data_IF_797849681104
#
_entry.id   IF_797849681104
#
_cell.length_a   1.000
_cell.length_b   1.000
_cell.length_c   1.000
_cell.angle_alpha   90.00
_cell.angle_beta   90.00
_cell.angle_gamma   90.00
#
_symmetry.space_group_name_H-M   'P 1'
#
loop_
_entity.id
_entity.type
_entity.pdbx_description
1 polymer ?
#
# COMPACT_ATOMS: atom_id res chain seq x y z
N UNK A 1 1.01 -23.62 4.34
CA UNK A 1 1.24 -23.46 3.03
C UNK A 1 2.30 -22.25 3.36
N UNK A 2 3.70 -22.18 1.65
CA UNK A 2 4.26 -20.76 1.75
C UNK A 2 3.38 -19.76 1.42
N UNK A 3 2.79 -20.22 0.20
CA UNK A 3 1.70 -19.14 -0.36
C UNK A 3 1.16 -18.63 0.13
N UNK A 4 0.31 -19.15 1.78
CA UNK A 4 -0.52 -18.90 2.14
C UNK A 4 0.07 -17.57 3.51
N UNK A 5 1.45 -17.61 3.96
CA UNK A 5 2.06 -17.05 4.57
C UNK A 5 2.95 -15.67 3.59
N UNK A 6 2.91 -15.78 2.22
CA UNK A 6 3.26 -14.70 1.59
C UNK A 6 2.37 -13.82 1.55
N UNK A 7 0.50 -14.66 1.73
CA UNK A 7 -0.59 -13.54 0.92
C UNK A 7 -1.17 -13.12 2.70
N UNK A 8 -0.86 -13.43 3.84
CA UNK A 8 -1.21 -12.84 4.73
C UNK A 8 -0.81 -11.48 4.88
N UNK A 9 -1.92 -10.95 6.01
CA UNK A 9 -1.49 -9.68 5.97
C UNK A 9 -0.41 -9.28 7.37
N UNK A 10 0.30 -8.06 7.25
CA UNK A 10 1.20 -8.13 8.59
C UNK A 10 0.64 -8.08 9.89
N UNK A 11 1.22 -8.37 11.11
CA UNK A 11 0.47 -8.67 12.31
C UNK A 11 0.00 -7.32 12.51
N UNK A 12 0.37 -6.33 12.32
CA UNK A 12 0.10 -5.05 13.09
C UNK A 12 -1.31 -4.40 12.10
N UNK A 13 -1.28 -4.68 10.92
CA UNK A 13 -2.36 -4.31 9.83
C UNK A 13 -3.46 -5.04 10.18
N UNK A 14 -3.33 -6.57 10.72
CA UNK A 14 -4.56 -7.50 10.97
C UNK A 14 -5.00 -6.79 12.50
N UNK A 15 -4.44 -6.39 13.19
CA UNK A 15 -4.35 -6.27 14.74
C UNK A 15 -5.05 -4.76 14.79
N UNK A 16 -4.71 -4.04 13.44
CA UNK A 16 -5.29 -2.38 13.79
C UNK A 16 -6.25 -2.42 13.23
N UNK A 17 -6.76 -3.66 11.89
CA UNK A 17 -8.00 -3.82 11.54
C UNK A 17 -8.92 -4.17 12.60
N UNK A 18 -8.91 -5.38 13.24
CA UNK A 18 -9.73 -5.69 14.50
C UNK A 18 -9.66 -5.16 15.27
N UNK A 19 -8.61 -4.43 15.83
CA UNK A 19 -9.07 -2.72 17.20
C UNK A 19 -10.53 -2.00 16.34
N UNK A 20 -10.18 -1.37 15.07
CA UNK A 20 -11.29 -0.94 14.34
C UNK A 20 -12.86 -1.48 14.21
N UNK A 21 -12.52 -2.74 14.07
CA UNK A 21 -13.89 -3.28 13.93
C UNK A 21 -14.60 -3.84 15.53
N UNK A 22 -13.51 -3.71 16.62
CA UNK A 22 -14.11 -4.20 18.35
C UNK A 22 -14.99 -2.68 18.57
N UNK A 23 -13.86 -1.58 18.00
CA UNK A 23 -14.43 -0.01 18.29
C UNK A 23 -15.74 0.15 17.32
N UNK A 24 -16.02 -0.04 16.47
CA UNK A 24 -17.24 -0.20 15.43
C UNK A 24 -18.37 -1.41 16.62
N UNK A 25 -18.58 -2.03 17.30
CA UNK A 25 -19.30 -2.70 18.42
C UNK A 25 -19.38 -4.10 17.58
N UNK A 26 -18.59 -4.61 16.80
CA UNK A 26 -18.66 -5.95 16.07
C UNK A 26 -17.94 -7.10 17.65
N UNK A 27 -18.84 -8.15 17.66
CA UNK A 27 -18.29 -9.27 18.67
C UNK A 27 -18.70 -10.63 18.00
N UNK A 28 -19.23 -10.52 16.79
CA UNK A 28 -18.91 -12.15 16.05
C UNK A 28 -18.71 -11.33 14.76
N UNK A 29 -17.68 -12.61 14.54
CA UNK A 29 -17.34 -11.92 12.72
C UNK A 29 -17.29 -13.76 11.68
N UNK A 30 -18.04 -13.34 10.16
CA UNK A 30 -17.49 -14.31 9.70
C UNK A 30 -16.31 -14.06 9.24
N UNK A 31 -15.06 -15.01 8.11
CA UNK A 31 -14.21 -14.97 8.20
C UNK A 31 -14.44 -15.57 6.97
N UNK A 32 -14.58 -15.15 5.39
CA UNK A 32 -15.59 -15.50 4.59
C UNK A 32 -14.14 -16.16 3.50
N UNK A 33 -13.32 -17.24 3.53
CA UNK A 33 -12.32 -17.66 2.90
C UNK A 33 -11.10 -17.54 3.25
N UNK A 34 -10.92 -18.43 4.92
CA UNK A 34 -10.20 -17.64 5.93
C UNK A 34 -8.81 -18.35 5.50
N UNK A 35 -8.68 -19.37 4.53
CA UNK A 35 -7.66 -19.84 4.23
C UNK A 35 -6.77 -20.08 5.45
N UNK A 36 -5.68 -20.39 6.09
CA UNK A 36 -5.05 -20.51 7.16
C UNK A 36 -5.57 -19.79 8.21
N UNK A 37 -6.25 -18.86 8.50
CA UNK A 37 -7.20 -18.86 9.53
C UNK A 37 -6.24 -17.36 10.58
N UNK A 38 -5.23 -16.70 9.79
CA UNK A 38 -4.48 -15.50 10.15
C UNK A 38 -5.62 -14.49 10.51
N UNK A 39 -5.89 -13.95 9.68
CA UNK A 39 -6.67 -12.76 9.71
C UNK A 39 -7.83 -13.42 11.19
N UNK A 40 -8.90 -14.66 11.03
CA UNK A 40 -9.58 -15.02 11.44
C UNK A 40 -9.29 -15.09 13.11
N UNK A 41 -7.67 -15.45 13.79
CA UNK A 41 -6.85 -15.63 14.56
C UNK A 41 -6.70 -14.26 15.23
N UNK A 42 -6.59 -12.94 14.37
CA UNK A 42 -6.15 -11.48 14.97
C UNK A 42 -7.56 -11.07 15.14
N UNK A 43 -8.45 -11.80 14.64
CA UNK A 43 -10.14 -10.78 15.20
C UNK A 43 -10.38 -11.68 16.69
N UNK A 44 -10.22 -13.21 16.21
CA UNK A 44 -10.35 -13.54 17.71
C UNK A 44 -9.25 -13.49 18.90
N UNK A 45 -8.22 -12.94 18.83
CA UNK A 45 -7.15 -12.00 19.86
C UNK A 45 -8.05 -11.33 20.20
N UNK A 46 -8.49 -10.14 19.22
CA UNK A 46 -8.66 -8.95 19.52
C UNK A 46 -10.60 -9.23 20.49
N UNK A 47 -10.94 -10.41 21.07
CA UNK A 47 -12.09 -10.30 21.46
C UNK A 47 -12.91 -11.31 20.84
N UNK A 48 -13.31 -11.14 19.32
CA UNK A 48 -14.26 -11.52 18.77
C UNK A 48 -14.37 -12.74 18.80
N UNK A 49 -16.00 -13.37 18.56
CA UNK A 49 -16.16 -14.71 18.35
C UNK A 49 -16.25 -14.81 17.20
N UNK A 50 -15.30 -16.22 16.37
CA UNK A 50 -14.92 -15.57 14.60
C UNK A 50 -15.51 -17.70 13.86
N UNK A 51 -15.96 -16.62 13.24
CA UNK A 51 -16.89 -18.14 12.16
C UNK A 51 -15.52 -17.46 10.76
N UNK A 52 -14.76 -19.17 10.88
CA UNK A 52 -13.86 -19.02 9.33
C UNK A 52 -14.31 -20.17 8.91
N UNK A 53 -14.39 -19.83 6.99
CA UNK A 53 -15.04 -20.75 6.42
C UNK A 53 -14.10 -20.87 5.26
N UNK A 54 -13.75 -21.71 5.36
CA UNK A 54 -12.47 -22.73 4.10
C UNK A 54 -13.05 -23.60 3.47
N UNK A 55 -13.28 -23.37 1.93
CA UNK A 55 -13.70 -24.90 0.96
C UNK A 55 -12.51 -26.05 0.83
N UNK A 56 -11.16 -25.48 1.24
CA UNK A 56 -10.51 -26.36 1.07
C UNK A 56 -10.44 -27.25 2.47
N UNK A 57 -10.77 -28.32 2.45
CA UNK A 57 -10.95 -29.00 4.05
C UNK A 57 -9.35 -28.99 4.71
N UNK A 58 -8.15 -29.18 4.07
CA UNK A 58 -6.83 -29.66 4.47
C UNK A 58 -6.10 -28.05 4.65
N UNK A 59 -6.73 -26.93 3.76
CA UNK A 59 -6.38 -25.74 4.87
C UNK A 59 -6.58 -25.28 5.87
N UNK A 60 -8.77 -25.69 5.76
CA UNK A 60 -9.41 -25.45 6.69
C UNK A 60 -8.40 -26.04 8.31
N UNK A 61 -7.95 -27.26 7.98
CA UNK A 61 -7.54 -28.07 9.22
C UNK A 61 -6.31 -27.25 9.80
N UNK A 62 -5.83 -26.41 9.22
CA UNK A 62 -5.02 -25.42 9.77
C UNK A 62 -5.60 -24.08 10.21
N UNK A 63 -6.40 -23.65 9.46
CA UNK A 63 -7.04 -22.66 10.36
C UNK A 63 -7.64 -22.72 11.79
N UNK A 64 -8.42 -24.19 12.05
CA UNK A 64 -9.06 -24.67 13.21
C UNK A 64 -7.98 -24.85 14.24
N UNK A 65 -6.41 -25.10 13.54
CA UNK A 65 -5.36 -25.28 14.68
C UNK A 65 -4.80 -23.78 15.33
N UNK A 66 -4.43 -22.97 13.99
CA UNK A 66 -4.77 -21.81 14.45
C UNK A 66 -5.66 -20.73 15.46
N UNK A 67 -6.81 -21.31 15.53
CA UNK A 67 -7.63 -20.96 16.72
C UNK A 67 -8.43 -21.58 17.64
N UNK A 68 -7.47 -22.93 18.09
CA UNK A 68 -7.38 -23.73 18.92
C UNK A 68 -7.59 -22.83 20.41
N UNK A 69 -6.84 -22.44 20.88
CA UNK A 69 -7.40 -21.23 22.18
C UNK A 69 -7.36 -20.27 21.82
N UNK A 70 -8.46 -20.07 21.10
CA UNK A 70 -9.11 -18.65 21.27
C UNK A 70 -10.67 -18.93 20.61
N UNK A 71 -11.05 -17.99 20.97
CA UNK A 71 -13.15 -17.55 20.45
C UNK A 71 -13.21 -18.08 19.33
N UNK A 72 -12.98 -19.05 18.37
CA UNK A 72 -13.31 -19.59 16.93
C UNK A 72 -13.72 -20.79 16.46
N UNK A 73 -14.58 -21.04 15.05
CA UNK A 73 -14.42 -22.49 14.68
C UNK A 73 -14.15 -21.79 13.42
N UNK A 74 -13.91 -23.02 12.51
CA UNK A 74 -13.85 -23.38 11.01
C UNK A 74 -15.31 -24.15 10.61
N UNK A 75 -15.66 -23.84 9.63
CA UNK A 75 -16.60 -24.48 8.76
C UNK A 75 -16.03 -24.51 7.49
N UNK A 76 -15.78 -26.22 6.83
CA UNK A 76 -15.78 -26.65 5.58
C UNK A 76 -16.87 -26.47 4.60
N UNK A 77 -16.89 -25.53 4.01
CA UNK A 77 -18.07 -24.98 2.96
C UNK A 77 -17.31 -24.03 2.12
N UNK A 78 -18.40 -24.00 0.81
CA UNK A 78 -17.79 -22.81 -0.16
C UNK A 78 -18.83 -21.63 -0.09
N UNK A 79 -17.94 -20.79 0.25
CA UNK A 79 -18.90 -19.05 0.44
C UNK A 79 -19.97 -18.95 -0.65
N UNK A 80 -19.94 -19.49 -1.82
CA UNK A 80 -20.90 -18.76 -3.01
C UNK A 80 -21.70 -19.57 -3.05
N UNK A 81 -22.02 -20.73 -2.02
CA UNK A 81 -23.01 -22.03 -2.39
C UNK A 81 -23.55 -22.01 -0.88
N UNK A 82 -23.09 -21.93 -0.12
CA UNK A 82 -23.56 -21.88 1.46
C UNK A 82 -24.40 -20.57 2.11
N UNK A 83 -25.36 -21.04 3.06
CA UNK A 83 -26.14 -20.17 3.42
C UNK A 83 -25.13 -19.03 4.69
N UNK A 84 -24.85 -18.12 4.40
CA UNK A 84 -23.40 -17.07 5.23
C UNK A 84 -24.11 -17.04 6.85
N UNK A 85 -23.35 -17.79 7.59
CA UNK A 85 -23.08 -17.28 8.86
C UNK A 85 -24.28 -16.26 9.30
N UNK A 86 -24.98 -16.29 10.43
CA UNK A 86 -25.69 -14.94 11.06
C UNK A 86 -24.43 -14.35 12.27
N UNK A 87 -23.88 -12.90 12.09
CA UNK A 87 -23.14 -12.81 12.68
C UNK A 87 -23.11 -11.11 12.75
N UNK A 88 -22.51 -10.37 13.06
CA UNK A 88 -22.18 -8.83 12.99
C UNK A 88 -21.62 -8.59 12.13
N UNK A 89 -20.45 -8.84 12.16
CA UNK A 89 -19.79 -8.11 10.37
C UNK A 89 -18.97 -9.61 9.85
N UNK A 90 -19.05 -9.36 8.53
CA UNK A 90 -17.81 -10.51 7.63
C UNK A 90 -16.88 -9.41 6.96
N UNK A 91 -15.72 -10.70 7.30
CA UNK A 91 -14.60 -10.30 6.77
C UNK A 91 -14.18 -10.95 4.95
N UNK A 92 -13.63 -10.61 4.20
CA UNK A 92 -13.07 -11.17 2.91
C UNK A 92 -11.71 -10.58 2.69
N UNK A 93 -11.05 -11.98 1.88
CA UNK A 93 -10.06 -11.55 1.73
C UNK A 93 -9.85 -12.56 0.15
N UNK A 94 -10.43 -12.02 -1.33
CA UNK A 94 -10.62 -12.58 -2.46
C UNK A 94 -9.17 -13.21 -2.83
N UNK A 95 -9.04 -13.89 -3.02
CA UNK A 95 -7.99 -14.51 -3.92
C UNK A 95 -7.72 -14.07 -5.39
N UNK A 96 -6.22 -13.70 -5.45
CA UNK A 96 -6.06 -12.60 -6.48
C UNK A 96 -4.91 -13.78 -7.84
N UNK A 97 -4.97 -15.32 -7.34
CA UNK A 97 -4.41 -16.08 -8.46
C UNK A 97 -4.96 -17.25 -8.53
N UNK A 98 -4.99 -17.90 -9.72
CA UNK A 98 -5.38 -18.29 -10.15
C UNK A 98 -5.11 -19.77 -9.76
N UNK A 99 -5.97 -20.50 -9.39
CA UNK A 99 -5.59 -22.13 -8.69
C UNK A 99 -5.31 -22.90 -9.30
N UNK A 100 -5.72 -22.84 -10.76
CA UNK A 100 -5.36 -23.46 -12.02
C UNK A 100 -4.17 -23.21 -12.68
N UNK A 101 -3.55 -21.92 -12.31
CA UNK A 101 -2.60 -22.05 -13.62
C UNK A 101 -1.12 -22.96 -12.75
N UNK A 102 -0.30 -22.90 -13.60
CA UNK A 102 0.98 -23.98 -14.05
C UNK A 102 1.72 -23.22 -12.40
N UNK A 103 2.19 -23.93 -11.33
CA UNK A 103 3.52 -23.68 -10.66
C UNK A 103 4.68 -23.63 -11.55
N UNK A 104 5.01 -21.51 -11.08
CA UNK A 104 6.46 -21.68 -12.09
C UNK A 104 7.65 -22.65 -11.36
N UNK A 105 8.60 -22.42 -12.24
CA UNK A 105 9.69 -23.63 -11.79
C UNK A 105 10.37 -23.17 -10.61
N UNK A 106 10.53 -22.06 -9.68
CA UNK A 106 10.71 -21.27 -8.72
C UNK A 106 9.57 -21.39 -7.38
N UNK A 107 8.82 -22.62 -7.80
CA UNK A 107 7.74 -22.64 -6.69
C UNK A 107 6.72 -21.80 -6.37
N UNK A 108 6.98 -20.35 -7.40
CA UNK A 108 5.77 -19.26 -7.13
C UNK A 108 4.35 -19.58 -7.93
N UNK A 109 3.37 -19.73 -6.70
CA UNK A 109 1.99 -19.91 -7.20
C UNK A 109 1.14 -18.96 -8.33
N UNK A 110 1.04 -19.27 -9.61
CA UNK A 110 0.07 -18.66 -10.25
C UNK A 110 0.46 -17.26 -11.01
N UNK A 111 0.33 -16.65 -12.01
CA UNK A 111 0.24 -15.10 -12.41
C UNK A 111 -0.69 -14.54 -11.39
N UNK A 112 -0.17 -13.53 -11.00
CA UNK A 112 -1.55 -12.36 -10.24
C UNK A 112 -2.65 -11.69 -11.32
N UNK A 113 -3.85 -12.19 -10.96
CA UNK A 113 -5.08 -11.42 -11.47
C UNK A 113 -4.80 -10.46 -11.69
N UNK A 114 -4.63 -9.27 -12.60
CA UNK A 114 -4.98 -7.98 -12.78
C UNK A 114 -6.51 -7.72 -12.12
N UNK A 115 -8.02 -8.34 -13.55
CA UNK A 115 -8.98 -7.55 -13.09
C UNK A 115 -9.32 -7.94 -11.64
N UNK A 116 -10.30 -7.50 -11.20
CA UNK A 116 -11.22 -7.66 -10.20
C UNK A 116 -12.18 -8.94 -9.95
N UNK A 117 -12.80 -9.15 -11.38
CA UNK A 117 -13.82 -10.11 -11.74
C UNK A 117 -13.19 -11.15 -12.12
N UNK A 118 -11.91 -11.17 -12.06
CA UNK A 118 -11.21 -12.71 -12.24
C UNK A 118 -10.80 -13.29 -10.60
N UNK A 119 -10.97 -12.45 -9.58
CA UNK A 119 -10.43 -13.21 -8.63
C UNK A 119 -11.60 -14.09 -8.05
N UNK A 120 -11.19 -15.12 -6.65
CA UNK A 120 -11.97 -15.73 -6.50
C UNK A 120 -12.36 -15.55 -4.61
N UNK A 121 -13.67 -15.58 -4.28
CA UNK A 121 -14.84 -15.21 -5.66
C UNK A 121 -14.70 -13.79 -5.89
N UNK A 122 -15.22 -13.58 -7.30
CA UNK A 122 -15.26 -12.65 -7.98
C UNK A 122 -15.34 -10.98 -7.42
N UNK A 123 -14.68 -9.44 -7.31
CA UNK A 123 -15.28 -8.41 -6.76
C UNK A 123 -16.76 -8.27 -7.11
N UNK A 124 -17.41 -8.50 -8.12
CA UNK A 124 -18.80 -8.61 -8.26
C UNK A 124 -19.60 -9.17 -7.29
N UNK A 125 -19.40 -10.44 -7.19
CA UNK A 125 -19.89 -11.39 -5.86
C UNK A 125 -19.77 -10.55 -4.57
N UNK A 126 -18.74 -10.05 -4.33
CA UNK A 126 -18.58 -9.48 -2.82
C UNK A 126 -18.93 -8.56 -2.54
N UNK A 127 -19.12 -7.40 -3.78
CA UNK A 127 -20.28 -6.27 -3.24
C UNK A 127 -21.64 -6.61 -3.81
N UNK A 128 -21.99 -7.85 -4.19
CA UNK A 128 -23.53 -7.96 -4.63
C UNK A 128 -24.02 -8.98 -2.93
N UNK A 129 -22.78 -9.33 -1.71
CA UNK A 129 -23.36 -9.38 -0.96
C UNK A 129 -24.03 -8.10 0.40
N UNK A 130 -23.87 -7.75 0.01
CA UNK A 130 -24.37 -6.18 0.33
C UNK A 130 -24.62 -5.80 1.80
N UNK A 131 -23.61 -6.74 2.63
CA UNK A 131 -24.02 -6.98 4.31
C UNK A 131 -23.80 -5.46 5.23
N UNK A 132 -24.51 -5.18 6.49
CA UNK A 132 -24.68 -3.92 6.80
C UNK A 132 -23.23 -3.62 6.88
N UNK A 133 -22.48 -5.05 7.50
CA UNK A 133 -21.22 -4.22 8.00
C UNK A 133 -19.96 -5.27 7.40
N UNK A 134 -19.92 -4.84 6.45
CA UNK A 134 -18.06 -5.73 5.94
C UNK A 134 -17.18 -5.19 5.74
N UNK A 135 -15.81 -5.88 5.56
CA UNK A 135 -14.84 -5.32 5.09
C UNK A 135 -14.23 -6.33 3.95
N UNK A 136 -13.81 -5.77 3.24
CA UNK A 136 -12.99 -6.14 2.23
C UNK A 136 -11.17 -6.25 2.20
N UNK A 137 -10.32 -7.54 2.20
CA UNK A 137 -8.89 -6.86 1.92
C UNK A 137 -8.90 -7.04 0.60
N UNK A 138 -7.87 -5.96 -0.35
CA UNK A 138 -7.63 -5.91 -1.22
C UNK A 138 -6.12 -6.02 -2.08
N UNK A 139 -5.92 -5.74 -2.93
CA UNK A 139 -4.46 -5.52 -3.30
C UNK A 139 -4.51 -3.54 -3.65
N UNK A 140 -3.96 -3.35 -3.48
CA UNK A 140 -3.65 -1.61 -3.38
C UNK A 140 -3.81 -0.97 -4.58
N UNK A 141 -3.11 -2.25 -5.58
CA UNK A 141 -3.78 -1.05 -6.71
C UNK A 141 -4.79 -1.49 -7.35
N UNK A 142 -6.37 -1.76 -6.64
CA UNK A 142 -7.36 -1.71 -7.04
C UNK A 142 -8.37 -0.72 -7.61
N UNK A 143 -8.57 -0.09 -8.68
CA UNK A 143 -9.29 0.97 -9.17
C UNK A 143 -10.07 1.65 -8.69
N UNK A 144 -9.96 2.91 -8.27
CA UNK A 144 -11.46 3.78 -7.26
C UNK A 144 -12.34 3.72 -8.03
N UNK A 145 -12.72 3.35 -9.04
CA UNK A 145 -13.89 3.30 -9.56
C UNK A 145 -14.72 1.60 -9.28
N UNK A 146 -13.49 0.52 -9.09
CA UNK A 146 -14.25 -0.33 -8.62
C UNK A 146 -14.73 -0.47 -7.40
N UNK A 147 -14.43 0.67 -6.35
CA UNK A 147 -15.14 1.02 -5.08
C UNK A 147 -16.34 1.46 -5.11
N UNK A 148 -17.59 0.34 -4.29
CA UNK A 148 -19.22 1.52 -4.63
C UNK A 148 -18.54 2.95 -3.43
N UNK A 149 -20.06 3.32 -4.27
CA UNK A 149 -20.51 4.61 -3.80
C UNK A 149 -20.93 4.47 -1.90
N UNK A 150 -21.27 3.43 -1.81
CA UNK A 150 -21.59 2.85 -0.42
C UNK A 150 -20.36 2.06 0.44
N UNK A 151 -19.18 2.00 0.29
CA UNK A 151 -18.08 1.72 0.60
C UNK A 151 -16.99 3.16 1.01
N UNK A 152 -16.13 3.07 1.80
CA UNK A 152 -14.61 3.45 1.99
C UNK A 152 -13.84 2.76 1.87
N UNK A 153 -12.56 3.58 1.50
CA UNK A 153 -11.47 2.40 1.57
C UNK A 153 -9.77 3.47 2.48
N UNK A 154 -9.69 2.16 2.88
CA UNK A 154 -8.07 2.59 3.41
C UNK A 154 -6.96 1.74 2.84
N UNK A 155 -5.76 2.49 2.07
CA UNK A 155 -4.72 2.31 2.02
C UNK A 155 -3.54 2.27 3.06
N UNK A 156 -2.77 1.10 3.07
CA UNK A 156 -2.23 1.07 4.90
C UNK A 156 -0.50 0.52 3.95
N UNK A 157 -0.09 1.45 4.72
CA UNK A 157 1.37 1.26 4.66
C UNK A 157 2.17 0.77 6.60
N UNK A 158 2.61 -0.06 6.13
CA UNK A 158 3.30 -0.73 7.32
C UNK A 158 4.80 -0.39 7.35
N UNK A 159 5.91 0.24 8.16
CA UNK A 159 6.80 -0.17 8.29
C UNK A 159 7.58 0.73 6.64
N UNK A 160 6.70 1.39 6.25
CA UNK A 160 7.29 2.08 4.65
C UNK A 160 6.60 1.76 3.51
N UNK A 161 6.63 0.50 3.73
CA UNK A 161 5.67 -0.49 2.47
C UNK A 161 4.36 -0.16 2.63
N UNK A 162 4.05 0.30 1.08
CA UNK A 162 2.58 0.01 0.85
C UNK A 162 2.32 -1.71 0.85
N UNK A 163 1.07 -2.17 1.68
CA UNK A 163 0.93 -3.53 1.62
C UNK A 163 -0.82 -3.82 0.90
N UNK A 164 -1.62 -2.93 1.91
CA UNK A 164 -2.73 -3.86 1.07
C UNK A 164 -3.82 -2.67 1.37
N UNK A 165 -4.74 -2.77 0.61
CA UNK A 165 -6.09 -1.68 1.01
C UNK A 165 -7.40 -2.53 1.81
N UNK A 166 -8.17 -1.81 2.43
CA UNK A 166 -9.11 -2.13 3.33
C UNK A 166 -10.41 -1.65 2.70
N UNK A 167 -11.82 -2.18 1.86
CA UNK A 167 -12.87 -1.71 1.64
C UNK A 167 -13.72 -2.00 3.17
N UNK A 168 -14.32 -1.01 3.46
CA UNK A 168 -15.43 -0.99 4.57
C UNK A 168 -16.69 -0.50 3.92
N UNK A 169 -17.65 -1.36 4.10
CA UNK A 169 -18.89 -0.85 3.32
C UNK A 169 -20.18 -0.55 4.37
N UNK A 170 -20.70 0.24 3.77
CA UNK A 170 -21.98 -0.10 4.42
C UNK A 170 -21.97 0.98 5.87
N UNK A 171 -22.21 0.16 7.04
CA UNK A 171 -22.49 0.72 8.74
C UNK A 171 -20.73 0.81 9.02
N UNK A 172 -19.61 0.08 8.27
CA UNK A 172 -18.66 0.67 8.64
C UNK A 172 -17.68 1.46 8.14
N UNK A 173 -18.66 2.10 7.09
CA UNK A 173 -17.67 3.58 5.99
C UNK A 173 -17.46 4.30 6.69
N UNK A 174 -16.34 5.45 6.96
CA UNK A 174 -16.35 6.42 7.14
C UNK A 174 -16.93 8.00 6.29
N UNK A 175 -16.26 8.73 6.96
CA UNK A 175 -17.05 9.58 5.98
C UNK A 175 -16.11 10.03 5.05
N UNK A 176 -14.86 10.05 5.51
CA UNK A 176 -14.00 9.94 4.33
C UNK A 176 -13.61 9.17 3.14
N UNK A 177 -14.27 9.17 1.97
CA UNK A 177 -13.91 8.33 1.33
C UNK A 177 -13.30 7.53 0.50
N UNK A 178 -11.54 8.05 1.08
CA UNK A 178 -10.28 7.62 0.73
C UNK A 178 -9.50 8.29 2.10
N UNK A 179 -8.58 7.05 2.81
CA UNK A 179 -7.80 7.48 3.30
C UNK A 179 -6.43 6.58 3.53
N UNK A 180 -5.63 7.16 3.84
CA UNK A 180 -3.98 6.64 3.58
C UNK A 180 -3.32 6.27 5.34
N UNK A 181 -3.14 5.49 5.84
CA UNK A 181 -2.39 5.39 6.81
C UNK A 181 -0.99 4.93 7.11
N UNK A 182 -0.32 5.15 7.99
CA UNK A 182 1.02 4.85 8.34
C UNK A 182 0.87 4.09 9.29
N UNK A 183 2.05 2.78 9.89
CA UNK A 183 1.99 2.08 10.64
C UNK A 183 2.94 1.70 10.82
N UNK A 184 3.66 2.14 12.19
CA UNK A 184 5.03 1.16 12.43
C UNK A 184 5.24 0.70 13.64
N UNK A 185 5.55 -0.51 13.94
CA UNK A 185 5.68 -1.36 14.75
C UNK A 185 3.98 -1.89 14.80
N UNK A 186 3.44 -1.45 16.27
CA UNK A 186 2.00 -1.38 16.41
C UNK A 186 1.08 -0.22 15.76
N UNK A 187 1.72 0.67 15.93
CA UNK A 187 1.09 1.70 16.51
C UNK A 187 0.54 2.53 14.55
N UNK A 188 -0.64 3.14 14.53
CA UNK A 188 -0.67 3.92 13.40
C UNK A 188 -0.20 5.27 14.06
N UNK A 189 0.65 5.68 13.65
CA UNK A 189 1.18 7.07 13.59
C UNK A 189 0.88 8.16 12.65
N UNK A 190 0.41 8.15 11.86
CA UNK A 190 -0.50 9.22 10.69
C UNK A 190 -1.56 8.98 10.05
N UNK A 191 -2.57 9.26 9.18
CA UNK A 191 -3.09 9.63 9.17
C UNK A 191 -3.98 10.43 7.76
N UNK A 192 -3.85 10.23 6.52
CA UNK A 192 -4.12 11.41 5.60
C UNK A 192 -5.69 11.03 4.70
N UNK A 193 -6.61 11.94 5.26
CA UNK A 193 -8.01 11.68 4.28
C UNK A 193 -8.53 12.49 3.11
N UNK A 194 -9.26 12.06 2.10
CA UNK A 194 -9.76 12.71 1.35
C UNK A 194 -10.58 13.72 1.75
N UNK A 195 -10.18 15.03 2.10
CA UNK A 195 -10.91 16.44 2.28
C UNK A 195 -11.09 16.98 1.08
N UNK A 196 -11.86 17.93 1.23
CA UNK A 196 -11.92 18.87 -0.11
C UNK A 196 -11.17 19.93 -0.02
N UNK A 197 -9.83 19.86 0.19
CA UNK A 197 -9.02 21.12 -0.06
C UNK A 197 -7.99 20.70 -1.21
N UNK A 198 -8.43 21.68 -2.32
CA UNK A 198 -8.08 22.78 -3.43
C UNK A 198 -7.29 21.55 -4.10
N UNK A 199 -6.99 21.72 -5.48
CA UNK A 199 -6.07 20.96 -6.14
C UNK A 199 -4.47 21.89 -5.94
N UNK A 200 -3.56 20.72 -5.59
CA UNK A 200 -2.16 21.25 -5.72
C UNK A 200 -1.91 21.74 -7.42
N UNK A 201 -1.28 23.27 -6.92
CA UNK A 201 -0.39 23.86 -8.27
C UNK A 201 0.58 22.83 -8.57
N UNK A 202 0.72 23.44 -9.73
CA UNK A 202 2.17 23.20 -10.66
C UNK A 202 3.15 24.22 -10.44
N UNK A 203 3.96 23.99 -10.22
CA UNK A 203 5.39 24.69 -10.18
C UNK A 203 6.67 24.09 -10.38
N UNK A 204 7.49 25.44 -9.94
CA UNK A 204 9.01 24.79 -10.48
C UNK A 204 9.74 23.87 -8.90
N UNK A 205 10.83 23.06 -8.96
CA UNK A 205 11.37 22.60 -7.90
C UNK A 205 12.12 23.47 -7.18
N UNK A 206 11.69 23.58 -5.91
CA UNK A 206 12.09 24.03 -4.55
C UNK A 206 13.14 23.44 -3.99
N UNK A 207 13.45 23.93 -2.51
CA UNK A 207 14.53 23.81 -1.54
C UNK A 207 14.33 22.32 -1.47
N UNK A 208 13.14 21.97 -1.38
CA UNK A 208 12.49 20.26 -1.00
C UNK A 208 11.90 19.69 -1.86
N UNK A 209 12.41 18.44 -2.06
CA UNK A 209 11.70 17.62 -2.81
C UNK A 209 11.46 16.97 -2.22
N UNK A 210 9.79 15.97 -2.24
CA UNK A 210 9.16 14.89 -1.55
C UNK A 210 9.15 13.74 -2.51
N UNK A 211 9.71 12.80 -2.52
CA UNK A 211 9.38 11.54 -3.35
C UNK A 211 7.88 10.63 -2.59
N UNK A 212 6.61 10.72 -2.48
CA UNK A 212 5.75 10.49 -1.89
C UNK A 212 5.53 9.26 -2.33
N UNK A 213 4.87 8.61 -0.77
CA UNK A 213 5.16 7.48 -0.71
C UNK A 213 4.02 6.44 -1.65
N UNK A 214 3.92 5.50 -1.82
CA UNK A 214 2.62 4.41 -2.70
C UNK A 214 1.78 4.18 -2.30
N UNK A 215 1.21 4.30 -0.43
CA UNK A 215 0.16 4.61 -0.67
C UNK A 215 -0.50 5.94 -0.68
N UNK A 216 -0.09 6.99 -0.73
CA UNK A 216 -0.84 8.30 -0.58
C UNK A 216 -1.21 8.67 -2.78
N UNK A 217 -0.44 7.79 -3.23
CA UNK A 217 0.03 7.80 -4.73
C UNK A 217 -1.43 6.67 -5.24
N UNK A 218 -0.78 5.65 -4.30
CA UNK A 218 -2.89 4.53 -4.64
C UNK A 218 -4.17 5.23 -4.17
N UNK A 219 -3.49 5.53 -2.68
CA UNK A 219 -5.36 6.43 -2.47
C UNK A 219 -5.51 8.04 -2.77
N UNK A 220 -4.67 8.00 -4.16
CA UNK A 220 -5.03 9.61 -4.99
C UNK A 220 -5.08 10.72 -4.07
N UNK A 221 -4.30 10.34 -2.75
CA UNK A 221 -4.53 12.14 -1.78
C UNK A 221 -3.17 13.02 -1.92
N UNK A 222 -2.70 12.67 -2.79
CA UNK A 222 -1.45 13.41 -3.53
C UNK A 222 -1.39 15.08 -2.93
N UNK A 223 -3.00 15.38 -3.12
CA UNK A 223 -3.09 16.76 -3.37
C UNK A 223 -3.35 17.45 -1.99
N UNK A 224 -3.72 16.17 -0.91
CA UNK A 224 -4.15 16.43 0.39
C UNK A 224 -2.77 16.56 1.01
N UNK A 225 -1.63 15.45 0.79
CA UNK A 225 -0.32 15.86 0.99
C UNK A 225 0.54 17.00 0.92
N UNK A 226 0.53 17.20 -0.44
CA UNK A 226 0.60 18.69 -0.66
C UNK A 226 0.46 19.97 -0.11
N UNK A 227 -1.05 20.09 0.47
CA UNK A 227 -1.97 20.63 0.98
C UNK A 227 -1.47 20.63 2.69
N UNK A 228 -1.12 19.48 3.22
CA UNK A 228 -0.23 19.73 4.87
C UNK A 228 1.07 19.82 4.97
N UNK A 229 1.84 20.04 3.66
CA UNK A 229 3.10 20.12 3.33
C UNK A 229 3.59 21.55 3.13
N UNK A 230 2.26 22.55 2.86
CA UNK A 230 2.52 23.48 2.14
C UNK A 230 3.50 23.61 1.30
N UNK A 231 3.08 22.37 0.13
CA UNK A 231 3.59 21.86 -0.93
C UNK A 231 3.10 22.04 -2.34
N UNK A 232 3.63 22.44 -3.59
CA UNK A 232 3.20 22.22 -4.77
C UNK A 232 3.68 20.97 -5.50
N UNK A 233 3.10 20.41 -6.88
CA UNK A 233 3.53 19.53 -7.32
C UNK A 233 4.37 19.46 -8.59
N UNK A 234 5.62 19.13 -8.58
CA UNK A 234 6.77 19.63 -9.78
C UNK A 234 6.03 19.03 -10.96
N UNK A 235 4.97 18.28 -11.41
CA UNK A 235 4.12 17.20 -13.02
C UNK A 235 3.11 16.73 -12.40
N UNK A 236 2.36 17.01 -13.47
CA UNK A 236 0.61 16.53 -12.74
C UNK A 236 0.73 15.07 -12.64
N UNK A 237 1.55 14.14 -13.35
CA UNK A 237 1.58 12.31 -13.29
C UNK A 237 2.22 12.08 -12.58
N UNK A 238 3.26 12.88 -11.38
CA UNK A 238 4.00 12.25 -10.96
C UNK A 238 3.53 12.33 -9.34
N UNK A 239 4.27 11.10 -8.42
CA UNK A 239 4.47 11.74 -7.21
C UNK A 239 5.46 12.46 -6.42
N UNK A 240 5.93 13.55 -7.19
CA UNK A 240 6.44 14.30 -6.15
C UNK A 240 6.08 15.77 -5.89
N UNK A 241 6.29 16.04 -4.98
CA UNK A 241 5.84 17.45 -4.87
C UNK A 241 7.31 18.35 -4.05
N UNK A 242 7.04 19.47 -3.76
CA UNK A 242 8.47 20.11 -3.95
C UNK A 242 7.49 21.70 -3.04
N UNK A 243 8.78 22.25 -2.20
CA UNK A 243 8.59 23.42 -0.98
C UNK A 243 9.33 24.11 -0.79
N UNK A 244 9.66 25.27 0.01
CA UNK A 244 10.63 25.78 -0.12
C UNK A 244 11.23 25.53 1.10
N UNK A 245 10.42 24.97 2.38
CA UNK A 245 10.45 24.42 3.94
C UNK A 245 10.12 22.74 3.72
N UNK A 246 10.82 22.44 4.97
CA UNK A 246 11.01 21.34 5.25
C UNK A 246 9.33 20.60 6.35
N UNK A 247 8.25 20.06 6.18
CA UNK A 247 7.84 19.67 6.54
C UNK A 247 7.58 18.15 7.18
N UNK A 248 8.02 17.42 8.54
CA UNK A 248 7.97 15.77 8.61
C UNK A 248 6.84 15.03 8.14
N UNK A 249 7.00 14.09 7.28
CA UNK A 249 5.61 13.33 7.28
C UNK A 249 6.29 11.64 6.77
N UNK A 250 5.06 10.63 7.44
CA UNK A 250 5.79 9.38 7.35
C UNK A 250 5.32 9.17 5.83
N UNK A 251 4.83 10.02 4.88
CA UNK A 251 3.79 9.69 3.55
C UNK A 251 4.97 9.69 2.52
N UNK A 252 5.89 10.29 2.99
CA UNK A 252 7.08 11.19 1.98
C UNK A 252 8.11 10.80 2.32
N UNK A 253 9.43 10.24 1.54
CA UNK A 253 10.74 11.01 1.29
C UNK A 253 11.63 12.30 0.99
N UNK A 254 11.75 12.90 2.15
CA UNK A 254 12.15 14.52 2.24
C UNK A 254 14.08 14.20 1.39
N UNK A 255 13.72 15.20 0.37
CA UNK A 255 15.76 15.49 -0.08
C UNK A 255 15.49 16.93 0.07
N UNK A 256 16.93 17.50 0.37
CA UNK A 256 17.08 19.06 0.44
C UNK A 256 17.89 18.80 -0.99
N UNK A 257 17.23 19.80 -1.58
CA UNK A 257 17.64 19.48 -3.40
C UNK A 257 18.95 21.07 -3.31
N UNK A 258 19.97 20.22 -3.93
CA UNK A 258 21.49 20.94 -4.16
C UNK A 258 21.80 21.29 -5.72
N UNK A 259 21.01 20.71 -6.51
CA UNK A 259 20.91 20.93 -7.63
C UNK A 259 19.56 20.21 -9.02
N UNK A 260 19.43 20.78 -9.74
CA UNK A 260 18.36 20.48 -10.66
C UNK A 260 18.72 20.80 -12.19
N UNK A 261 18.73 19.75 -12.73
CA UNK A 261 19.30 20.00 -14.50
C UNK A 261 18.55 18.88 -15.17
N UNK A 262 18.54 19.20 -16.46
CA UNK A 262 17.61 19.02 -17.60
C UNK A 262 19.07 17.57 -17.68
N UNK A 263 18.78 15.73 -17.96
CA UNK A 263 19.04 14.72 -17.86
C UNK A 263 20.23 14.85 -18.82
N UNK A 264 21.44 14.67 -18.47
CA UNK A 264 22.72 14.10 -19.54
C UNK A 264 23.44 13.22 -18.49
N UNK A 265 24.15 12.68 -18.99
CA UNK A 265 24.59 11.90 -18.36
C UNK A 265 26.24 12.17 -17.48
N UNK A 266 26.90 12.23 -18.93
CA UNK A 266 28.01 13.46 -18.40
C UNK A 266 28.05 14.27 -17.57
N UNK A 267 27.16 15.53 -17.77
CA UNK A 267 26.34 16.76 -17.30
C UNK A 267 25.89 16.66 -16.26
N UNK A 268 25.60 15.24 -15.42
CA UNK A 268 25.14 15.10 -13.98
C UNK A 268 26.03 14.44 -13.53
N UNK A 269 27.04 13.65 -13.92
CA UNK A 269 28.44 13.19 -13.58
C UNK A 269 29.48 14.39 -13.03
N UNK A 270 29.43 15.35 -14.03
CA UNK A 270 30.49 16.49 -13.48
C UNK A 270 29.70 17.48 -12.72
N UNK A 271 28.55 17.37 -12.14
CA UNK A 271 27.57 18.01 -11.37
C UNK A 271 28.06 16.90 -9.97
N UNK A 272 28.28 15.68 -9.88
CA UNK A 272 28.26 15.45 -8.96
C UNK A 272 29.70 15.07 -8.54
N UNK A 273 30.71 15.51 -8.94
CA UNK A 273 32.18 16.07 -9.30
C UNK A 273 32.61 16.86 -8.54
N UNK A 274 31.88 17.57 -8.77
CA UNK A 274 31.84 19.36 -8.64
C UNK A 274 31.48 19.57 -7.24
N UNK A 275 30.55 18.59 -6.87
CA UNK A 275 29.71 18.67 -5.61
C UNK A 275 30.38 17.49 -4.82
N UNK A 276 31.90 17.00 -4.69
CA UNK A 276 32.66 16.35 -4.52
C UNK A 276 32.10 14.66 -3.87
N UNK A 277 30.86 14.32 -4.63
CA UNK A 277 30.52 12.91 -4.25
C UNK A 277 31.23 12.13 -4.19
N UNK A 278 31.20 11.03 -2.54
CA UNK A 278 31.60 10.11 -3.01
C UNK A 278 30.48 8.89 -3.08
N UNK A 279 29.69 8.57 -3.11
CA UNK A 279 28.75 8.09 -2.75
C UNK A 279 27.17 8.46 -3.63
N UNK A 280 27.04 7.64 -4.40
CA UNK A 280 25.46 8.13 -4.55
C UNK A 280 24.50 6.84 -4.80
N UNK A 281 23.13 7.34 -4.20
CA UNK A 281 22.06 6.41 -4.51
C UNK A 281 20.95 7.21 -5.40
N UNK A 282 20.79 6.36 -6.34
CA UNK A 282 19.30 6.12 -7.54
C UNK A 282 18.60 6.05 -7.51
N UNK A 283 17.76 7.02 -7.17
CA UNK A 283 15.83 7.06 -7.32
C UNK A 283 15.61 7.32 -8.89
N UNK A 284 14.49 6.38 -9.06
CA UNK A 284 13.73 6.45 -10.48
C UNK A 284 12.77 6.53 -10.50
N UNK A 285 11.40 7.68 -10.78
CA UNK A 285 10.41 7.29 -11.37
C UNK A 285 10.16 7.83 -12.86
N UNK A 286 9.65 7.48 -13.36
CA UNK A 286 9.41 7.59 -14.83
C UNK A 286 10.26 7.74 -15.42
N UNK A 287 11.39 7.27 -15.67
CA UNK A 287 12.58 7.37 -16.58
C UNK A 287 13.00 5.68 -17.17
N UNK A 288 13.81 5.95 -18.29
CA UNK A 288 13.85 4.80 -19.13
C UNK A 288 14.76 3.96 -19.03
N UNK A 289 16.01 4.65 -17.90
CA UNK A 289 17.09 4.02 -18.02
C UNK A 289 17.32 2.93 -16.79
N UNK A 290 18.86 2.24 -17.42
CA UNK A 290 19.27 1.18 -16.28
C UNK A 290 19.89 2.09 -15.83
N UNK A 291 19.16 2.09 -13.81
CA UNK A 291 20.12 2.58 -13.04
C UNK A 291 20.84 1.74 -12.26
N UNK A 292 21.42 1.19 -12.27
CA UNK A 292 21.81 -0.06 -11.64
C UNK A 292 23.59 0.00 -12.47
N UNK A 293 23.18 -0.03 -13.57
CA UNK A 293 24.46 -0.13 -14.45
C UNK A 293 24.52 1.46 -14.68
N UNK A 294 24.36 2.55 -14.50
CA UNK A 294 24.43 3.86 -14.52
C UNK A 294 24.77 4.70 -12.84
N UNK A 295 24.67 3.87 -11.90
CA UNK A 295 25.18 3.71 -10.75
C UNK A 295 26.73 3.08 -10.82
N UNK A 296 26.70 2.10 -11.25
CA UNK A 296 28.13 1.95 -11.77
C UNK A 296 28.82 2.33 -12.29
N UNK A 297 29.20 2.78 -13.61
CA UNK A 297 29.54 3.89 -14.13
C UNK A 297 30.15 4.90 -13.69
N UNK A 298 29.20 5.60 -12.45
CA UNK A 298 29.51 6.85 -11.64
C UNK A 298 30.19 6.79 -10.74
N UNK A 299 30.13 5.92 -9.99
CA UNK A 299 30.63 5.50 -8.74
C UNK A 299 32.04 4.84 -9.39
N UNK A 300 32.45 4.81 -9.85
CA UNK A 300 34.25 4.26 -10.82
C UNK A 300 34.40 5.57 -11.18
N UNK A 301 33.85 6.62 -11.40
CA UNK A 301 34.71 8.36 -11.47
C UNK A 301 34.25 9.13 -10.20
N UNK A 302 33.52 8.81 -8.98
CA UNK A 302 33.28 9.41 -8.32
C UNK A 302 34.40 9.21 -6.82
N UNK A 303 35.02 10.37 -6.61
CA UNK A 303 35.96 10.23 -5.67
C UNK A 303 36.15 11.22 -4.21
N UNK A 304 35.09 11.83 -4.39
CA UNK A 304 34.45 12.47 -2.88
C UNK A 304 34.27 12.21 -1.91
N UNK A 305 34.03 12.75 -0.73
CA UNK A 305 33.92 12.37 0.17
C UNK A 305 32.21 12.69 0.72
N UNK A 306 31.07 13.32 -0.14
CA UNK A 306 29.98 13.24 0.34
C UNK A 306 28.95 12.51 -0.46
N UNK A 307 27.58 12.36 0.49
CA UNK A 307 26.88 11.12 -0.18
C UNK A 307 25.61 11.91 -0.20
N UNK A 308 25.04 11.93 -1.93
CA UNK A 308 23.89 12.71 -2.59
C UNK A 308 22.77 11.10 -2.98
N UNK A 309 21.35 11.66 -2.84
CA UNK A 309 20.41 11.61 -3.65
C UNK A 309 20.26 11.50 -4.90
N UNK A 310 20.71 10.88 -6.11
CA UNK A 310 19.99 11.46 -7.38
C UNK A 310 18.90 10.88 -7.98
N UNK A 311 18.16 11.77 -8.06
CA UNK A 311 16.50 11.24 -8.76
C UNK A 311 16.14 11.36 -9.81
N UNK A 312 16.09 10.67 -10.64
CA UNK A 312 15.93 10.32 -11.94
C UNK A 312 14.59 10.44 -12.42
N UNK A 313 14.27 11.69 -13.10
CA UNK A 313 12.85 11.79 -13.26
C UNK A 313 12.54 12.46 -14.63
N UNK A 314 11.03 13.15 -14.94
CA UNK A 314 10.78 13.77 -16.42
C UNK A 314 9.90 15.37 -15.57
N UNK A 315 10.32 16.07 -16.03
CA UNK A 315 9.44 17.16 -16.00
C UNK A 315 8.18 17.38 -16.93
N UNK A 316 7.42 17.72 -17.14
CA UNK A 316 6.55 17.24 -18.21
C UNK A 316 7.21 16.15 -19.34
N UNK A 317 8.02 16.34 -20.61
CA UNK A 317 8.30 15.70 -21.82
C UNK A 317 9.70 15.56 -21.59
N UNK A 318 10.62 16.45 -20.85
CA UNK A 318 11.83 16.59 -20.43
C UNK A 318 12.55 15.44 -19.35
N UNK A 319 13.27 14.94 -19.96
CA UNK A 319 14.31 14.11 -18.95
C UNK A 319 14.96 14.74 -17.49
N UNK A 320 14.95 15.24 -16.49
CA UNK A 320 15.58 15.66 -15.56
C UNK A 320 16.37 14.50 -14.26
N UNK A 321 17.42 15.30 -13.99
CA UNK A 321 18.05 14.58 -12.99
C UNK A 321 18.37 16.36 -11.29
N UNK A 322 17.54 15.42 -10.17
CA UNK A 322 17.60 16.50 -9.01
C UNK A 322 18.78 15.58 -8.27
N UNK A 323 19.57 16.21 -8.03
CA UNK A 323 20.98 16.14 -6.83
C UNK A 323 20.24 16.76 -5.90
N UNK A 324 20.03 15.72 -4.79
CA UNK A 324 19.70 16.15 -3.27
C UNK A 324 20.27 15.28 -2.00
N UNK A 325 20.36 15.76 -1.07
CA UNK A 325 20.62 15.24 0.35
C UNK A 325 19.46 14.52 0.88
N UNK A 326 19.50 13.65 1.46
CA UNK A 326 18.38 12.92 2.51
C UNK A 326 18.47 13.51 3.16
N UNK A 327 17.07 14.18 3.97
CA UNK A 327 16.92 14.65 5.01
C UNK A 327 16.46 13.32 5.70
N UNK A 328 16.62 12.92 6.41
CA UNK A 328 16.98 11.93 7.99
C UNK A 328 16.26 12.73 8.88
N UNK A 329 14.60 11.92 9.09
CA UNK A 329 13.70 12.10 10.35
C UNK A 329 13.93 11.40 11.46
#
# INVERSE_FOLDING_TARGET
>A
TRDGLEQASRPAVAAWRSRRLVDAGVRTIADLGCGLGLEARAFAAAGMAVIGVERDPEVAAFAAANLRDLRGNVVVDDITTMALPDCDAYFLDPARRDPHAPRSIDGRSGQRVADPEDWSPSWSWVCALNKPRMVAKVAPGIAHAAIPAYASATWVQCDGDLVEASIWFNELRTDAQRTAIAIVGDAVIDELTSSDNGLANIGPVDEVLYDVNGVVTRSGLVTQLAARLEAHRIDEHLGFLSASTTVRTPFATAYRVVESLPFESNRTLAALQRLDAGNITLVKRAFAADTEALRSQWMRKLTGTREYSVILTRIGEQPFALIGELINH
#
